data_IF_751702043533
#
_entry.id   IF_751702043533
#
_cell.length_a   1.000
_cell.length_b   1.000
_cell.length_c   1.000
_cell.angle_alpha   90.00
_cell.angle_beta   90.00
_cell.angle_gamma   90.00
#
_symmetry.space_group_name_H-M   'P 1'
#
loop_
_entity.id
_entity.type
_entity.pdbx_description
1 polymer ?
#
# COMPACT_ATOMS: atom_id res chain seq x y z
N UNK A 1 1.17 66.26 23.82
CA UNK A 1 -0.52 65.76 24.64
C UNK A 1 -0.88 65.25 23.01
N UNK A 2 -0.81 66.11 22.14
CA UNK A 2 -1.86 65.77 20.89
C UNK A 2 -1.32 64.72 20.15
N UNK A 3 0.05 64.01 20.13
CA UNK A 3 0.22 62.71 19.89
C UNK A 3 -0.25 61.57 21.14
N UNK A 4 -0.26 61.82 21.91
CA UNK A 4 -1.30 60.66 22.76
C UNK A 4 -2.40 60.34 22.73
N UNK A 5 -3.25 61.60 22.29
CA UNK A 5 -5.02 61.48 21.99
C UNK A 5 -4.57 61.10 20.86
N UNK A 6 -4.25 60.96 19.87
CA UNK A 6 -3.83 60.78 18.38
C UNK A 6 -3.30 59.17 18.02
N UNK A 7 -2.76 58.36 18.74
CA UNK A 7 -1.80 57.23 18.71
C UNK A 7 -2.60 56.27 20.27
N UNK A 8 -2.58 56.38 21.14
CA UNK A 8 -2.59 55.68 22.28
C UNK A 8 -3.63 55.95 23.69
N UNK A 9 -4.48 56.94 23.63
CA UNK A 9 -5.09 57.11 24.18
C UNK A 9 -6.21 56.43 24.22
N UNK A 10 -7.11 56.04 25.18
CA UNK A 10 -7.90 54.49 24.76
C UNK A 10 -9.37 54.87 25.33
N UNK A 11 -9.51 56.30 25.87
CA UNK A 11 -10.92 57.08 25.90
C UNK A 11 -11.44 57.69 25.12
N UNK A 12 -10.30 58.26 23.96
CA UNK A 12 -10.97 58.79 22.57
C UNK A 12 -11.54 58.04 21.65
N UNK A 13 -12.58 58.45 21.10
CA UNK A 13 -13.32 57.90 20.31
C UNK A 13 -12.81 57.92 18.94
N UNK A 14 -12.97 56.89 18.72
CA UNK A 14 -12.11 57.00 17.12
C UNK A 14 -13.14 56.14 16.02
N UNK A 15 -13.03 56.33 14.77
CA UNK A 15 -13.98 56.01 13.72
C UNK A 15 -14.18 54.84 13.74
N UNK A 16 -14.79 53.85 13.60
CA UNK A 16 -15.28 52.33 13.10
C UNK A 16 -14.25 52.35 11.55
N UNK A 17 -13.24 51.54 11.69
CA UNK A 17 -12.18 51.18 10.92
C UNK A 17 -13.36 50.78 9.10
N UNK A 18 -14.37 49.72 9.81
CA UNK A 18 -14.94 49.18 8.55
C UNK A 18 -16.56 50.40 8.26
N UNK A 19 -16.12 51.59 8.66
CA UNK A 19 -17.08 52.63 7.95
C UNK A 19 -18.80 52.52 8.22
N UNK A 20 -18.75 52.16 9.43
CA UNK A 20 -20.27 51.69 10.19
C UNK A 20 -20.91 53.35 10.68
N UNK A 21 -20.30 54.27 10.58
CA UNK A 21 -20.58 56.08 10.86
C UNK A 21 -20.62 55.86 12.90
N UNK A 22 -20.47 54.97 13.23
CA UNK A 22 -20.18 55.36 14.78
C UNK A 22 -18.43 55.23 15.03
N UNK A 23 -18.84 56.27 16.30
CA UNK A 23 -17.11 56.79 17.01
C UNK A 23 -17.09 55.90 18.12
N UNK A 24 -16.62 54.55 18.62
CA UNK A 24 -16.92 54.24 19.56
C UNK A 24 -14.62 54.84 20.67
N UNK A 25 -15.24 54.32 22.27
CA UNK A 25 -13.74 54.33 22.76
C UNK A 25 -12.63 53.82 22.03
N UNK A 26 -11.81 53.86 21.70
CA UNK A 26 -10.83 53.17 21.26
C UNK A 26 -10.53 51.07 21.91
N UNK A 27 -10.62 51.65 23.47
CA UNK A 27 -10.34 50.17 23.84
C UNK A 27 -11.56 49.45 23.56
N UNK A 28 -13.02 49.79 23.33
CA UNK A 28 -14.29 49.11 22.81
C UNK A 28 -14.29 48.67 21.29
N UNK A 29 -13.21 49.09 20.27
CA UNK A 29 -13.37 48.73 19.39
C UNK A 29 -12.93 47.36 19.37
N UNK A 30 -12.47 46.23 19.87
CA UNK A 30 -12.68 45.13 19.05
C UNK A 30 -14.14 44.44 19.87
N UNK A 31 -14.71 44.95 21.05
CA UNK A 31 -16.06 44.54 21.18
C UNK A 31 -17.22 44.90 19.89
N UNK A 32 -16.77 46.11 19.68
CA UNK A 32 -17.39 46.90 18.66
C UNK A 32 -17.69 46.06 17.02
N UNK A 33 -16.02 45.57 16.79
CA UNK A 33 -16.04 44.87 15.54
C UNK A 33 -16.96 43.61 15.57
N UNK A 34 -17.09 42.87 17.00
CA UNK A 34 -17.73 41.29 17.39
C UNK A 34 -19.45 42.15 16.43
N UNK A 35 -20.18 43.06 17.02
CA UNK A 35 -21.33 43.78 16.65
C UNK A 35 -21.48 44.26 14.98
N UNK A 36 -20.29 44.77 14.54
CA UNK A 36 -20.36 45.48 13.67
C UNK A 36 -20.87 45.28 12.52
N UNK A 37 -22.32 46.25 12.03
CA UNK A 37 -22.87 45.40 10.80
C UNK A 37 -22.55 45.47 9.49
N UNK A 38 -20.99 46.34 9.40
CA UNK A 38 -20.56 46.55 8.27
C UNK A 38 -19.09 45.60 8.10
N UNK A 39 -19.25 44.76 9.01
CA UNK A 39 -17.85 43.76 8.95
C UNK A 39 -18.50 42.68 7.97
N UNK A 40 -17.57 42.27 7.34
CA UNK A 40 -17.76 41.32 5.81
C UNK A 40 -18.08 39.65 6.83
N UNK A 41 -18.80 38.72 7.06
CA UNK A 41 -19.08 37.66 7.56
C UNK A 41 -19.59 36.60 6.61
N UNK A 42 -19.09 35.32 7.29
CA UNK A 42 -19.74 34.01 6.34
C UNK A 42 -21.19 33.82 7.09
N UNK A 43 -21.82 33.03 6.26
CA UNK A 43 -22.96 32.31 7.05
C UNK A 43 -22.63 31.54 7.87
N UNK A 44 -23.26 31.63 8.94
CA UNK A 44 -22.96 30.60 10.45
C UNK A 44 -23.29 28.80 9.81
N UNK A 45 -24.27 28.79 8.30
CA UNK A 45 -24.33 27.69 8.13
C UNK A 45 -23.29 26.96 6.70
N UNK A 46 -22.09 28.28 6.59
CA UNK A 46 -21.07 27.64 5.64
C UNK A 46 -20.55 25.90 6.27
N UNK A 47 -20.56 25.32 7.08
CA UNK A 47 -20.16 24.23 7.17
C UNK A 47 -21.02 23.38 6.74
N UNK A 48 -22.71 23.65 6.95
CA UNK A 48 -22.94 22.29 5.94
C UNK A 48 -23.04 23.02 4.32
N UNK A 49 -22.11 23.60 3.90
CA UNK A 49 -22.60 24.02 2.65
C UNK A 49 -23.52 25.67 1.78
N UNK A 50 -23.45 26.62 3.02
CA UNK A 50 -23.56 27.70 2.77
C UNK A 50 -22.39 28.65 2.33
N UNK A 51 -22.42 29.34 1.12
CA UNK A 51 -21.32 30.07 0.28
C UNK A 51 -21.66 31.64 0.04
N UNK A 52 -22.50 31.35 1.23
CA UNK A 52 -23.07 33.19 1.41
C UNK A 52 -21.47 34.02 1.95
N UNK A 53 -21.38 35.06 2.48
CA UNK A 53 -20.25 36.42 2.65
C UNK A 53 -20.49 36.86 2.53
N UNK A 54 -20.87 38.06 3.44
CA UNK A 54 -21.03 39.78 3.34
C UNK A 54 -21.34 40.63 4.14
N UNK A 55 -21.69 41.70 4.78
CA UNK A 55 -21.44 42.33 5.32
C UNK A 55 -22.52 41.53 6.25
N UNK A 56 -22.46 41.32 7.71
CA UNK A 56 -23.22 41.03 8.83
C UNK A 56 -24.35 41.37 9.01
N UNK A 57 -24.83 42.87 8.55
CA UNK A 57 -26.84 43.37 8.15
C UNK A 57 -27.06 42.39 7.28
N UNK A 58 -26.28 41.87 6.28
CA UNK A 58 -27.19 41.85 5.21
C UNK A 58 -26.90 39.84 5.69
N UNK A 59 -26.11 39.79 5.99
CA UNK A 59 -26.10 38.21 6.45
C UNK A 59 -27.18 37.78 6.67
N UNK A 60 -27.81 38.49 8.07
CA UNK A 60 -28.72 38.44 8.63
C UNK A 60 -30.20 38.57 8.30
N UNK A 61 -30.03 39.30 7.24
CA UNK A 61 -31.11 39.20 6.24
C UNK A 61 -31.22 38.39 5.83
N UNK A 62 -30.52 37.26 4.81
CA UNK A 62 -29.76 36.18 4.34
C UNK A 62 -30.66 35.05 5.41
N UNK A 63 -29.85 34.61 6.56
CA UNK A 63 -29.99 33.66 7.54
C UNK A 63 -31.89 33.56 7.65
N UNK A 64 -32.76 35.19 7.63
CA UNK A 64 -34.38 35.06 7.88
C UNK A 64 -34.92 34.46 6.61
N UNK A 65 -34.24 34.80 5.43
CA UNK A 65 -34.71 34.66 3.89
C UNK A 65 -34.43 33.32 3.40
N UNK A 66 -33.20 32.30 4.30
CA UNK A 66 -32.98 31.32 3.56
C UNK A 66 -33.18 30.16 4.90
N UNK A 67 -33.91 30.09 5.52
CA UNK A 67 -34.36 28.78 6.87
C UNK A 67 -34.67 27.47 6.13
N UNK A 68 -35.56 27.71 5.29
CA UNK A 68 -35.66 26.53 4.40
C UNK A 68 -34.61 26.02 3.72
N UNK A 69 -34.22 26.81 2.93
CA UNK A 69 -32.91 26.28 2.30
C UNK A 69 -31.51 25.71 3.36
N UNK A 70 -31.33 26.57 4.51
CA UNK A 70 -30.69 25.42 5.70
C UNK A 70 -30.95 24.73 6.30
N UNK A 71 -31.87 24.56 6.35
CA UNK A 71 -32.55 23.37 7.11
C UNK A 71 -32.41 22.23 6.02
N UNK A 72 -32.61 22.05 4.97
CA UNK A 72 -32.39 21.16 3.83
C UNK A 72 -30.91 20.56 4.21
N UNK A 73 -30.12 22.12 3.60
CA UNK A 73 -28.33 21.59 4.26
C UNK A 73 -27.84 20.77 4.79
N UNK A 74 -28.52 21.08 6.10
CA UNK A 74 -28.76 20.61 7.56
C UNK A 74 -29.01 19.20 7.89
N UNK A 75 -30.47 18.94 6.82
CA UNK A 75 -30.96 17.80 6.77
C UNK A 75 -30.05 16.62 5.99
N UNK A 76 -29.42 17.06 4.94
CA UNK A 76 -28.64 16.41 3.82
C UNK A 76 -27.51 15.92 5.11
N UNK A 77 -26.87 16.96 5.32
CA UNK A 77 -25.67 16.42 6.15
C UNK A 77 -25.69 15.58 7.18
N UNK A 78 -27.19 15.53 7.79
CA UNK A 78 -27.16 14.80 8.74
C UNK A 78 -27.78 13.57 8.37
N UNK A 79 -28.15 13.13 7.26
CA UNK A 79 -28.82 12.02 6.30
C UNK A 79 -27.39 11.28 6.18
N UNK A 80 -26.06 12.48 5.67
CA UNK A 80 -24.76 11.87 5.28
C UNK A 80 -24.01 11.37 6.59
N UNK A 81 -24.42 11.85 7.47
CA UNK A 81 -23.80 11.16 8.75
C UNK A 81 -24.56 10.41 9.76
N UNK A 82 -25.62 10.07 9.44
CA UNK A 82 -26.31 8.79 9.63
C UNK A 82 -25.88 7.42 8.51
N UNK A 83 -25.61 7.49 7.54
CA UNK A 83 -25.09 6.68 6.38
C UNK A 83 -23.50 6.25 7.11
N UNK A 84 -23.15 7.33 7.61
CA UNK A 84 -21.30 7.00 7.74
C UNK A 84 -21.69 6.17 9.06
N UNK A 85 -22.11 6.56 10.24
CA UNK A 85 -22.22 5.85 11.23
C UNK A 85 -22.57 4.73 10.74
N UNK A 86 -23.86 4.28 10.11
CA UNK A 86 -24.21 2.59 10.07
C UNK A 86 -23.46 1.72 9.65
N UNK A 87 -22.50 2.53 8.29
CA UNK A 87 -21.11 1.99 7.88
C UNK A 87 -19.95 1.71 8.62
N UNK A 88 -19.54 2.39 9.90
CA UNK A 88 -18.98 2.36 10.74
C UNK A 88 -19.38 0.94 11.39
N UNK A 89 -20.61 1.47 11.73
CA UNK A 89 -21.31 -0.15 12.85
C UNK A 89 -20.75 -1.52 11.79
N UNK A 90 -21.05 -1.70 11.12
CA UNK A 90 -20.93 -2.80 9.68
C UNK A 90 -19.13 -3.13 10.16
N UNK A 91 -18.66 -1.81 9.75
CA UNK A 91 -17.19 -2.81 9.40
C UNK A 91 -16.79 -2.85 10.72
N UNK A 92 -17.05 -2.26 12.03
CA UNK A 92 -16.57 -2.54 13.29
C UNK A 92 -16.60 -4.30 13.95
N UNK A 93 -18.71 -4.55 13.16
CA UNK A 93 -18.74 -5.82 13.32
C UNK A 93 -17.78 -7.09 12.72
N UNK A 94 -17.55 -6.81 12.11
CA UNK A 94 -16.97 -7.30 10.56
C UNK A 94 -15.08 -7.39 11.55
N UNK A 95 -14.90 -6.62 12.15
CA UNK A 95 -13.40 -6.60 12.57
C UNK A 95 -13.62 -7.08 13.90
N UNK A 96 -14.21 -7.40 14.45
CA UNK A 96 -14.98 -7.95 16.12
C UNK A 96 -15.22 -9.66 15.51
N UNK A 97 -15.44 -10.01 14.73
CA UNK A 97 -15.55 -11.42 14.02
C UNK A 97 -14.18 -12.01 13.34
N UNK A 98 -13.82 -11.16 12.75
CA UNK A 98 -12.08 -11.52 13.02
C UNK A 98 -10.91 -11.69 13.68
N UNK A 99 -11.50 -10.58 14.85
CA UNK A 99 -10.72 -10.81 15.81
C UNK A 99 -10.66 -12.15 16.64
N UNK A 100 -12.59 -12.29 16.70
CA UNK A 100 -12.51 -13.74 17.39
C UNK A 100 -12.01 -14.51 16.81
N UNK A 101 -11.75 -15.17 15.60
CA UNK A 101 -12.07 -16.08 14.19
C UNK A 101 -10.18 -15.96 14.87
N UNK A 102 -9.04 -14.75 14.81
CA UNK A 102 -7.64 -14.67 15.08
C UNK A 102 -7.51 -15.07 16.31
N UNK A 103 -8.24 -15.01 17.49
CA UNK A 103 -8.27 -15.48 18.67
C UNK A 103 -8.01 -16.87 19.01
N UNK A 104 -9.24 -17.74 18.04
CA UNK A 104 -9.40 -19.15 18.14
C UNK A 104 -8.08 -19.87 17.28
N UNK A 105 -7.56 -19.20 16.54
CA UNK A 105 -6.63 -19.69 15.45
C UNK A 105 -5.32 -19.47 16.64
N UNK A 106 -5.36 -18.63 17.26
CA UNK A 106 -3.96 -18.09 18.05
C UNK A 106 -4.03 -19.32 19.43
N UNK A 107 -4.77 -19.71 19.93
CA UNK A 107 -5.56 -20.65 20.99
C UNK A 107 -5.29 -22.23 20.25
N UNK A 108 -5.66 -22.68 19.08
CA UNK A 108 -5.00 -23.82 18.38
C UNK A 108 -3.30 -23.63 18.47
N UNK A 109 -2.62 -22.76 17.73
CA UNK A 109 -1.51 -22.90 17.60
C UNK A 109 -0.72 -22.98 19.22
N UNK A 110 -1.43 -22.01 20.04
CA UNK A 110 -0.49 -22.34 21.13
C UNK A 110 -0.60 -23.53 22.02
N UNK A 111 -1.59 -24.27 21.29
CA UNK A 111 -2.22 -25.67 22.20
C UNK A 111 -1.04 -26.59 21.09
N UNK A 112 -0.73 -26.48 19.90
CA UNK A 112 0.05 -27.04 19.42
C UNK A 112 2.01 -26.99 19.51
N UNK A 113 1.96 -26.10 19.84
CA UNK A 113 3.51 -25.27 20.16
C UNK A 113 3.95 -25.68 21.91
N UNK A 114 2.80 -25.39 22.74
CA UNK A 114 3.10 -25.99 24.12
C UNK A 114 3.85 -27.38 24.47
N UNK A 115 3.35 -28.82 23.56
CA UNK A 115 3.86 -30.02 24.01
C UNK A 115 5.51 -30.00 22.81
N UNK A 116 5.19 -29.19 22.06
CA UNK A 116 7.06 -29.18 21.61
C UNK A 116 8.07 -28.59 22.37
N UNK A 117 7.74 -27.26 22.52
CA UNK A 117 8.66 -26.48 23.71
C UNK A 117 8.89 -28.02 24.83
N UNK A 118 8.04 -28.54 25.81
CA UNK A 118 8.37 -29.40 26.87
C UNK A 118 9.45 -30.34 26.08
N UNK A 119 8.55 -30.95 24.49
CA UNK A 119 9.92 -31.81 24.32
C UNK A 119 11.21 -31.58 24.82
N UNK A 120 11.62 -30.14 24.10
CA UNK A 120 12.62 -29.61 23.73
C UNK A 120 13.55 -29.45 24.63
N UNK A 121 12.83 -29.64 25.98
CA UNK A 121 13.57 -28.97 27.35
C UNK A 121 14.13 -30.67 27.96
N UNK A 122 13.27 -31.38 27.44
CA UNK A 122 13.42 -33.34 27.73
C UNK A 122 14.89 -33.58 26.89
N UNK A 123 14.58 -33.05 25.86
CA UNK A 123 15.90 -33.55 25.09
C UNK A 123 17.07 -32.64 25.31
N UNK A 124 17.41 -31.46 25.85
CA UNK A 124 18.90 -30.79 26.38
C UNK A 124 19.10 -31.49 27.49
N UNK A 125 17.93 -32.02 28.26
CA UNK A 125 18.40 -32.55 29.49
C UNK A 125 18.89 -33.86 29.39
N UNK A 126 18.35 -34.80 28.12
CA UNK A 126 19.09 -36.01 28.09
C UNK A 126 20.50 -35.88 27.59
N UNK A 127 20.59 -35.01 26.10
CA UNK A 127 21.94 -34.44 25.55
C UNK A 127 23.26 -34.62 27.03
N UNK A 128 22.70 -33.00 27.98
CA UNK A 128 23.02 -32.45 29.06
C UNK A 128 24.08 -34.38 29.95
N UNK A 129 22.91 -34.94 29.92
CA UNK A 129 23.64 -36.22 30.70
C UNK A 129 24.42 -37.24 30.00
N UNK A 130 24.29 -37.54 28.53
CA UNK A 130 24.75 -38.20 27.67
C UNK A 130 26.40 -37.51 27.90
N UNK A 131 26.53 -36.03 27.69
CA UNK A 131 27.36 -35.53 27.57
C UNK A 131 28.43 -35.84 29.30
N UNK A 132 27.82 -35.56 30.47
CA UNK A 132 28.67 -35.99 31.42
C UNK A 132 28.84 -37.62 31.34
N UNK A 133 27.96 -38.20 31.08
CA UNK A 133 28.36 -39.91 30.85
C UNK A 133 30.04 -39.87 30.02
N UNK A 134 29.99 -38.98 29.12
CA UNK A 134 30.63 -39.11 27.81
C UNK A 134 32.07 -38.84 28.29
N UNK A 135 32.07 -37.57 29.28
CA UNK A 135 33.00 -36.94 29.76
C UNK A 135 33.84 -38.06 31.00
N UNK A 136 33.14 -38.56 31.67
CA UNK A 136 33.60 -39.29 32.69
C UNK A 136 34.07 -41.11 32.05
N UNK A 137 33.33 -41.20 30.81
CA UNK A 137 33.99 -42.33 30.15
C UNK A 137 35.40 -42.13 29.46
N UNK A 138 35.84 -40.56 28.84
CA UNK A 138 36.72 -40.40 28.54
C UNK A 138 38.05 -40.48 29.78
N UNK A 139 37.54 -40.04 31.00
CA UNK A 139 38.33 -40.18 32.22
C UNK A 139 38.67 -41.60 32.50
N UNK A 140 37.45 -42.82 32.68
CA UNK A 140 38.51 -44.11 32.33
C UNK A 140 38.88 -44.34 31.07
N UNK A 141 38.87 -44.13 29.81
CA UNK A 141 39.61 -44.87 29.39
C UNK A 141 40.68 -43.70 29.42
N UNK A 142 41.24 -42.36 29.32
CA UNK A 142 42.55 -42.35 30.05
C UNK A 142 43.34 -42.98 31.24
N UNK A 143 42.55 -43.42 32.13
CA UNK A 143 43.17 -44.32 33.69
C UNK A 143 43.69 -45.84 32.70
N UNK A 144 42.43 -46.41 32.13
CA UNK A 144 42.92 -47.89 31.57
C UNK A 144 43.81 -47.47 30.44
N UNK A 145 44.32 -46.84 29.54
CA UNK A 145 45.24 -46.51 28.85
C UNK A 145 47.01 -46.22 29.82
N UNK A 146 46.65 -45.55 30.68
CA UNK A 146 47.97 -45.67 31.64
C UNK A 146 48.26 -47.45 31.97
N UNK A 147 46.70 -47.84 32.56
CA UNK A 147 47.37 -49.38 33.17
C UNK A 147 47.46 -50.22 31.95
N UNK A 148 47.15 -49.96 30.79
CA UNK A 148 47.59 -50.67 29.49
C UNK A 148 49.00 -50.66 29.01
N UNK A 149 49.41 -49.64 29.58
CA UNK A 149 51.22 -49.31 29.36
C UNK A 149 51.68 -50.08 30.34
N UNK A 150 51.73 -50.18 31.72
CA UNK A 150 51.81 -51.13 32.78
C UNK A 150 51.97 -52.46 32.71
N UNK A 151 50.47 -52.75 31.91
CA UNK A 151 50.83 -54.73 31.81
C UNK A 151 51.31 -55.18 30.81
N UNK A 152 52.37 -54.03 29.78
CA UNK A 152 53.22 -55.03 28.80
C UNK A 152 54.44 -55.80 28.79
N UNK A 153 54.70 -56.65 30.16
CA UNK A 153 55.54 -57.42 30.73
C UNK A 153 55.20 -58.71 30.76
N UNK A 154 54.59 -59.47 30.07
CA UNK A 154 54.86 -61.40 30.39
C UNK A 154 52.96 -61.86 30.16
N UNK A 155 53.06 -62.76 29.16
CA UNK A 155 52.38 -63.12 28.57
C UNK A 155 51.51 -64.76 29.76
N UNK A 156 50.72 -65.02 29.31
CA UNK A 156 49.94 -66.21 29.68
C UNK A 156 48.59 -65.97 28.13
N UNK A 157 49.15 -66.46 27.10
CA UNK A 157 48.19 -66.52 25.88
C UNK A 157 46.75 -66.74 25.49
N UNK A 158 46.14 -67.23 26.61
CA UNK A 158 44.94 -68.12 26.53
C UNK A 158 43.57 -66.43 27.03
N UNK A 159 43.78 -66.10 28.27
CA UNK A 159 43.31 -64.88 28.62
C UNK A 159 43.21 -63.59 28.06
N UNK A 160 44.67 -63.32 27.89
CA UNK A 160 44.86 -62.15 26.59
C UNK A 160 43.90 -62.11 24.97
N UNK A 161 43.66 -63.52 24.75
CA UNK A 161 43.13 -63.50 23.44
C UNK A 161 41.51 -63.45 24.00
N UNK A 162 41.05 -63.97 25.24
CA UNK A 162 40.01 -63.43 25.57
C UNK A 162 39.36 -62.17 25.26
N UNK A 163 39.89 -61.34 26.20
CA UNK A 163 40.31 -59.95 26.22
C UNK A 163 40.40 -58.91 24.92
N UNK A 164 40.95 -59.83 24.12
CA UNK A 164 41.38 -59.17 22.63
C UNK A 164 39.71 -58.96 22.05
N UNK A 165 39.03 -60.66 21.88
CA UNK A 165 37.96 -60.46 21.70
C UNK A 165 36.74 -59.80 22.13
N UNK A 166 36.84 -59.65 23.36
CA UNK A 166 35.98 -58.65 24.20
C UNK A 166 35.85 -57.64 23.93
N UNK A 167 37.28 -56.77 23.54
CA UNK A 167 37.78 -55.59 23.10
C UNK A 167 36.95 -55.27 21.46
N UNK A 168 37.16 -56.27 20.40
CA UNK A 168 37.03 -56.13 19.27
C UNK A 168 35.36 -56.39 19.25
N UNK A 169 34.33 -57.08 20.11
CA UNK A 169 33.24 -57.47 20.23
C UNK A 169 32.65 -55.96 20.80
N UNK A 170 33.76 -54.97 21.66
CA UNK A 170 33.19 -53.51 21.97
C UNK A 170 33.55 -52.98 20.82
N UNK A 171 34.78 -52.73 20.13
CA UNK A 171 34.42 -52.00 19.05
C UNK A 171 33.77 -52.44 17.79
N UNK A 172 33.34 -52.97 17.73
CA UNK A 172 32.13 -53.59 16.70
C UNK A 172 30.77 -52.92 17.25
N UNK A 173 30.54 -53.09 18.46
CA UNK A 173 29.17 -52.46 18.65
C UNK A 173 29.44 -50.67 18.27
N UNK A 174 30.61 -50.42 19.42
CA UNK A 174 30.73 -49.21 18.85
C UNK A 174 30.35 -48.75 17.54
N UNK A 175 31.29 -49.17 16.93
CA UNK A 175 31.08 -49.38 14.94
C UNK A 175 29.32 -49.15 14.37
N UNK A 176 28.70 -50.46 14.76
CA UNK A 176 27.41 -50.29 14.92
C UNK A 176 26.99 -48.98 15.21
N UNK A 177 27.17 -48.69 17.05
CA UNK A 177 25.92 -47.45 16.99
C UNK A 177 26.82 -45.90 15.94
N UNK A 178 27.81 -46.04 15.78
CA UNK A 178 28.47 -45.00 14.76
C UNK A 178 27.77 -45.05 13.67
N UNK A 179 27.77 -46.04 12.83
CA UNK A 179 26.62 -46.11 11.64
C UNK A 179 25.44 -45.96 11.59
N UNK A 180 24.71 -46.61 12.84
CA UNK A 180 23.35 -45.94 13.16
C UNK A 180 23.31 -44.09 13.54
N UNK A 181 24.06 -43.57 13.81
CA UNK A 181 24.38 -42.51 14.15
C UNK A 181 24.34 -41.28 12.68
N UNK A 182 24.88 -42.03 11.83
CA UNK A 182 25.50 -41.65 10.37
C UNK A 182 24.18 -41.34 9.69
N UNK A 183 23.11 -42.86 9.78
CA UNK A 183 22.00 -42.31 8.84
C UNK A 183 21.01 -41.50 9.78
N UNK A 184 21.33 -41.57 10.70
CA UNK A 184 20.50 -40.41 11.00
C UNK A 184 20.44 -38.58 11.38
N UNK A 185 22.10 -38.39 11.40
CA UNK A 185 22.46 -37.53 10.82
C UNK A 185 21.83 -37.43 8.98
N UNK A 186 21.89 -38.37 8.20
CA UNK A 186 21.95 -37.92 6.86
C UNK A 186 20.35 -37.64 6.37
N UNK A 187 19.18 -38.53 7.57
CA UNK A 187 17.84 -38.37 7.55
C UNK A 187 17.71 -36.53 7.74
N UNK A 188 18.61 -36.48 8.98
CA UNK A 188 18.73 -34.72 9.18
C UNK A 188 18.51 -34.18 8.42
N UNK A 189 19.69 -34.19 7.80
CA UNK A 189 20.57 -33.52 6.12
C UNK A 189 18.96 -33.19 5.32
N UNK A 190 18.31 -34.60 4.51
CA UNK A 190 17.61 -34.15 3.99
C UNK A 190 16.08 -33.84 4.40
N UNK A 191 15.90 -33.70 5.69
CA UNK A 191 14.74 -33.12 6.41
C UNK A 191 15.72 -31.49 6.11
N UNK A 192 16.94 -31.20 6.40
CA UNK A 192 16.94 -29.94 6.72
C UNK A 192 16.96 -29.27 4.59
N UNK A 193 17.39 -30.11 3.64
CA UNK A 193 17.12 -29.58 2.48
C UNK A 193 15.58 -29.64 2.02
N UNK A 194 14.82 -30.66 2.24
CA UNK A 194 13.45 -30.36 2.12
C UNK A 194 13.39 -29.32 2.90
N UNK A 195 12.96 -29.13 3.73
CA UNK A 195 12.74 -27.78 4.49
C UNK A 195 12.95 -26.34 4.13
N UNK A 196 14.61 -26.11 3.91
CA UNK A 196 15.30 -24.98 3.23
C UNK A 196 13.90 -24.45 1.20
N UNK A 197 13.86 -25.73 0.61
CA UNK A 197 13.33 -25.64 -0.27
C UNK A 197 11.44 -25.40 -0.09
N UNK A 198 10.92 -25.67 0.79
CA UNK A 198 9.76 -25.59 1.41
C UNK A 198 9.68 -23.77 1.57
N UNK A 199 10.91 -23.34 2.09
CA UNK A 199 10.94 -21.75 2.85
C UNK A 199 10.99 -20.76 0.82
N UNK A 200 11.79 -21.77 0.45
CA UNK A 200 12.40 -21.07 -0.88
C UNK A 200 10.47 -20.77 -1.71
N UNK A 201 9.99 -21.87 -1.83
CA UNK A 201 8.66 -21.65 -2.26
C UNK A 201 7.84 -20.76 -1.59
N UNK A 202 7.88 -21.08 -0.23
CA UNK A 202 7.11 -19.80 0.27
C UNK A 202 7.20 -18.14 0.34
N UNK A 203 8.56 -17.92 0.33
CA UNK A 203 8.68 -16.75 -0.19
C UNK A 203 8.87 -16.44 -1.40
N UNK A 204 8.48 -17.16 -2.48
CA UNK A 204 8.10 -17.37 -3.71
C UNK A 204 6.41 -16.78 -3.92
N UNK A 205 5.62 -17.25 -3.10
CA UNK A 205 4.34 -17.23 -2.71
C UNK A 205 3.90 -15.71 -2.23
N UNK A 206 4.36 -15.76 -1.15
CA UNK A 206 4.75 -14.58 -0.43
C UNK A 206 4.78 -12.81 -1.30
N UNK A 207 6.13 -13.26 -1.75
CA UNK A 207 6.16 -12.22 -3.18
C UNK A 207 4.86 -11.86 -4.25
N UNK A 208 4.33 -13.00 -4.97
CA UNK A 208 3.25 -13.15 -5.22
C UNK A 208 1.86 -12.79 -4.50
N UNK A 209 1.79 -12.68 -3.13
CA UNK A 209 0.30 -12.44 -2.76
C UNK A 209 0.85 -10.91 -2.50
N UNK A 210 1.62 -10.53 -1.99
CA UNK A 210 1.91 -8.91 -1.92
C UNK A 210 1.96 -8.41 -2.71
N UNK A 211 2.17 -8.45 -4.26
CA UNK A 211 1.90 -7.89 -5.40
C UNK A 211 0.53 -8.18 -5.92
N UNK A 212 -0.10 -8.98 -5.65
CA UNK A 212 -1.86 -8.84 -5.88
C UNK A 212 -2.70 -8.21 -4.65
N UNK A 213 -1.56 -8.07 -3.79
CA UNK A 213 -2.49 -7.37 -2.76
C UNK A 213 -2.75 -5.66 -3.13
N UNK A 214 -1.37 -5.57 -3.59
CA UNK A 214 -0.76 -4.13 -4.20
C UNK A 214 -1.82 -3.91 -5.42
N UNK A 215 -2.06 -4.59 -6.05
CA UNK A 215 -3.27 -4.63 -7.37
C UNK A 215 -4.16 -4.06 -6.86
N UNK A 216 -4.65 -5.13 -5.99
CA UNK A 216 -6.03 -5.12 -5.02
C UNK A 216 -6.55 -3.55 -4.48
N UNK A 217 -5.44 -3.19 -4.03
CA UNK A 217 -5.41 -1.75 -2.91
C UNK A 217 -5.63 -0.35 -4.22
N UNK A 218 -4.55 -0.96 -5.24
CA UNK A 218 -4.63 0.30 -6.57
C UNK A 218 -5.87 -0.15 -7.62
N UNK A 219 -6.98 -1.08 -7.97
CA UNK A 219 -7.87 -1.44 -8.74
C UNK A 219 -9.11 -0.46 -8.08
N UNK A 220 -9.64 -0.08 -9.80
CA UNK A 220 -10.39 1.15 -9.11
C UNK A 220 -11.94 0.26 -10.27
N UNK A 221 -12.92 0.65 -9.60
CA UNK A 221 -14.19 -0.02 -10.31
C UNK A 221 -15.27 1.11 -10.77
N UNK A 222 -14.85 2.16 -10.77
CA UNK A 222 -15.52 3.57 -10.93
C UNK A 222 -15.43 3.95 -12.48
N UNK A 223 -14.48 3.76 -13.45
CA UNK A 223 -13.71 3.62 -14.61
C UNK A 223 -13.14 4.67 -14.26
N UNK A 224 -12.81 5.44 -13.25
CA UNK A 224 -11.60 6.36 -13.28
C UNK A 224 -10.47 5.66 -12.36
N UNK A 225 -8.82 6.22 -12.88
CA UNK A 225 -7.91 5.71 -11.91
C UNK A 225 -6.53 6.88 -11.38
N UNK A 226 -5.86 6.78 -10.30
CA UNK A 226 -5.16 7.98 -10.19
C UNK A 226 -4.11 6.89 -9.91
N UNK A 227 -2.94 6.90 -11.08
CA UNK A 227 -1.61 6.39 -11.05
C UNK A 227 -0.42 7.45 -10.61
N UNK A 228 0.32 6.71 -9.76
CA UNK A 228 1.30 7.31 -9.24
C UNK A 228 2.59 6.92 -9.28
N UNK A 229 3.38 7.31 -10.37
CA UNK A 229 4.53 7.31 -10.75
C UNK A 229 5.95 7.88 -10.22
N UNK A 230 6.62 6.91 -9.42
CA UNK A 230 7.55 7.14 -8.17
C UNK A 230 9.07 6.70 -9.00
N UNK A 231 9.82 7.82 -8.46
CA UNK A 231 11.26 7.78 -9.43
C UNK A 231 11.43 7.63 -10.77
N UNK A 232 10.67 9.18 -10.89
CA UNK A 232 10.31 9.81 -12.42
C UNK A 232 11.94 9.41 -13.46
N UNK A 233 12.48 10.51 -12.39
CA UNK A 233 13.91 10.87 -13.42
C UNK A 233 14.78 9.65 -13.36
N UNK A 234 14.66 8.60 -12.22
CA UNK A 234 15.51 7.31 -12.79
C UNK A 234 14.70 6.67 -13.98
N UNK A 235 13.43 6.60 -13.83
CA UNK A 235 12.92 5.52 -15.44
C UNK A 235 12.32 6.56 -16.37
N UNK A 236 12.57 7.87 -16.63
CA UNK A 236 13.18 9.02 -17.53
C UNK A 236 14.33 8.07 -18.54
N UNK A 237 15.32 8.15 -17.43
CA UNK A 237 16.76 8.17 -17.67
C UNK A 237 17.13 6.82 -18.74
N UNK A 238 16.24 5.54 -17.61
CA UNK A 238 16.56 4.86 -18.10
C UNK A 238 16.04 4.44 -19.78
N UNK A 239 15.05 5.02 -19.70
CA UNK A 239 14.13 4.77 -21.13
C UNK A 239 14.93 5.68 -22.53
N UNK A 240 15.50 6.77 -22.22
CA UNK A 240 16.57 7.49 -22.29
C UNK A 240 17.66 6.71 -22.82
N UNK A 241 18.03 5.85 -22.28
CA UNK A 241 19.38 5.03 -22.45
C UNK A 241 18.87 3.40 -22.94
N UNK A 242 17.52 3.51 -23.61
CA UNK A 242 16.90 2.43 -24.33
C UNK A 242 16.29 0.93 -23.77
N UNK A 243 16.46 1.09 -22.08
CA UNK A 243 16.20 0.23 -21.61
C UNK A 243 14.41 -0.12 -22.06
N UNK A 244 14.22 -1.33 -21.71
CA UNK A 244 12.76 -1.52 -22.07
C UNK A 244 11.66 -0.30 -21.98
N UNK A 245 10.85 0.31 -22.54
CA UNK A 245 10.35 1.50 -22.51
C UNK A 245 8.94 0.86 -22.44
N UNK A 246 7.95 1.76 -21.24
CA UNK A 246 6.24 1.23 -21.41
C UNK A 246 6.50 0.41 -20.08
N UNK A 247 6.06 2.07 -18.83
CA UNK A 247 5.35 1.47 -17.23
C UNK A 247 3.84 1.48 -17.66
N UNK A 248 2.96 0.52 -16.95
CA UNK A 248 1.69 -0.04 -17.47
C UNK A 248 1.28 0.29 -15.96
N UNK A 249 -0.10 0.73 -15.48
CA UNK A 249 -0.56 0.71 -14.83
C UNK A 249 -1.15 -0.75 -13.71
N UNK A 250 -1.31 -0.64 -13.01
CA UNK A 250 -2.39 -1.52 -12.45
C UNK A 250 -3.92 -1.61 -13.55
N UNK A 251 -4.36 -2.63 -13.68
CA UNK A 251 -5.56 -2.71 -13.92
C UNK A 251 -6.33 -2.56 -13.23
N UNK A 252 -7.66 -1.85 -14.29
CA UNK A 252 -9.07 -0.48 -13.85
C UNK A 252 -9.80 -1.12 -14.22
N UNK A 253 -11.19 -1.00 -13.57
CA UNK A 253 -12.62 -1.27 -14.29
C UNK A 253 -13.50 -0.24 -14.78
N UNK A 254 -14.41 -0.15 -15.51
CA UNK A 254 -15.35 0.71 -15.62
C UNK A 254 -16.30 0.62 -15.05
N UNK A 255 -16.70 -0.69 -14.33
CA UNK A 255 -17.81 -0.64 -13.23
C UNK A 255 -17.32 -2.11 -12.55
N UNK A 256 -17.99 -2.33 -11.53
CA UNK A 256 -17.98 -3.76 -10.93
C UNK A 256 -18.07 -5.04 -11.62
N UNK A 257 -19.01 -5.05 -12.43
CA UNK A 257 -18.60 -6.22 -14.04
C UNK A 257 -18.38 -5.66 -15.28
N UNK A 258 -17.55 -4.36 -15.47
CA UNK A 258 -17.40 -3.37 -16.38
C UNK A 258 -15.96 -3.86 -17.41
N UNK A 259 -15.83 -3.28 -18.40
CA UNK A 259 -14.55 -3.21 -19.04
C UNK A 259 -13.18 -3.50 -18.21
N UNK A 260 -12.38 -3.89 -18.32
CA UNK A 260 -11.01 -3.85 -18.18
C UNK A 260 -10.36 -3.73 -18.30
N UNK A 261 -9.46 -2.32 -18.29
CA UNK A 261 -8.86 -1.69 -19.16
C UNK A 261 -6.94 -1.05 -17.87
N UNK A 262 -5.95 -0.46 -18.92
CA UNK A 262 -4.52 -0.49 -18.54
C UNK A 262 -4.30 1.01 -18.80
N UNK A 263 -3.28 1.81 -18.27
CA UNK A 263 -2.80 3.06 -18.38
C UNK A 263 -1.14 2.26 -19.12
N UNK A 264 -0.60 3.00 -20.19
CA UNK A 264 0.90 3.00 -20.34
C UNK A 264 1.11 4.39 -20.73
N UNK A 265 2.51 4.51 -20.21
CA UNK A 265 3.30 5.76 -19.78
C UNK A 265 5.02 5.37 -20.35
N UNK A 266 4.89 6.51 -21.41
CA UNK A 266 6.49 6.10 -22.05
C UNK A 266 6.82 7.64 -21.77
N UNK A 267 7.69 7.93 -20.65
CA UNK A 267 8.02 8.94 -20.11
C UNK A 267 9.04 9.36 -20.41
N UNK A 268 10.29 8.78 -21.76
CA UNK A 268 10.47 9.61 -22.64
C UNK A 268 9.96 9.86 -24.29
N UNK A 269 8.82 9.39 -24.06
CA UNK A 269 8.11 9.28 -25.55
C UNK A 269 7.89 8.07 -25.88
N UNK A 270 7.12 7.93 -27.18
CA UNK A 270 6.81 6.93 -27.93
C UNK A 270 6.48 7.44 -29.59
N UNK A 271 7.00 6.92 -30.31
CA UNK A 271 6.34 6.97 -31.80
C UNK A 271 6.99 8.41 -31.43
N UNK A 272 5.41 9.63 -32.80
CA UNK A 272 6.29 10.74 -33.11
C UNK A 272 6.32 11.60 -32.00
N UNK A 273 6.03 11.13 -30.31
CA UNK A 273 6.66 12.09 -29.24
C UNK A 273 8.38 11.99 -28.54
N UNK A 274 8.27 10.76 -29.07
CA UNK A 274 9.87 10.04 -28.93
C UNK A 274 10.97 11.43 -28.27
N UNK A 275 11.29 11.24 -27.42
CA UNK A 275 12.43 12.25 -26.72
C UNK A 275 12.09 13.33 -26.85
N UNK A 276 10.77 13.94 -27.07
CA UNK A 276 10.36 15.14 -27.18
C UNK A 276 9.45 15.80 -25.97
N UNK A 277 7.81 14.26 -25.58
CA UNK A 277 6.62 14.39 -24.91
C UNK A 277 6.47 13.21 -24.59
N UNK A 278 6.50 13.18 -23.15
CA UNK A 278 5.28 12.19 -22.27
C UNK A 278 4.61 11.26 -23.46
N UNK A 279 4.14 10.15 -23.44
CA UNK A 279 3.06 9.87 -24.28
C UNK A 279 2.55 8.83 -23.38
N UNK A 280 0.96 9.18 -23.79
CA UNK A 280 -0.13 8.51 -22.55
C UNK A 280 -1.08 7.47 -23.33
N UNK A 281 -1.03 6.06 -23.03
CA UNK A 281 -2.27 5.03 -23.60
C UNK A 281 -3.53 4.96 -23.01
N UNK A 282 -4.35 4.07 -23.17
CA UNK A 282 -5.01 3.32 -22.84
C UNK A 282 -5.06 1.63 -23.48
N UNK A 283 -4.86 0.68 -22.51
CA UNK A 283 -5.07 -0.58 -23.30
C UNK A 283 -6.46 -1.24 -22.90
N UNK A 284 -7.32 -1.94 -23.77
CA UNK A 284 -8.26 -2.62 -23.49
C UNK A 284 -7.55 -3.88 -23.03
N UNK A 285 -8.11 -4.82 -22.24
CA UNK A 285 -7.63 -6.09 -21.71
C UNK A 285 -8.53 -7.13 -21.17
N UNK A 286 -8.47 -8.44 -21.78
CA UNK A 286 -9.76 -9.62 -21.26
C UNK A 286 -9.53 -9.19 -19.90
N UNK A 287 -11.49 -8.78 -20.13
CA UNK A 287 -12.23 -8.93 -18.61
C UNK A 287 -13.09 -9.86 -17.88
N UNK A 288 -13.25 -10.54 -16.87
CA UNK A 288 -13.91 -11.94 -16.90
C UNK A 288 -15.64 -11.82 -17.22
N UNK A 289 -16.02 -10.08 -17.81
CA UNK A 289 -17.43 -10.05 -17.74
C UNK A 289 -17.56 -9.90 -19.45
N UNK A 290 -16.58 -9.91 -20.32
CA UNK A 290 -16.25 -9.39 -21.47
C UNK A 290 -18.15 -9.60 -22.64
N UNK A 291 -18.51 -11.60 -21.86
CA UNK A 291 -19.25 -12.21 -22.72
C UNK A 291 -20.90 -11.04 -22.46
N UNK A 292 -20.68 -10.17 -21.43
CA UNK A 292 -21.71 -9.63 -21.06
C UNK A 292 -21.85 -8.18 -21.49
N UNK A 293 -20.48 -7.78 -21.90
CA UNK A 293 -20.41 -6.35 -22.21
C UNK A 293 -20.74 -6.09 -24.28
N UNK A 294 -21.40 -4.54 -24.30
CA UNK A 294 -21.35 -4.01 -25.73
C UNK A 294 -20.26 -3.98 -26.63
N UNK A 295 -19.78 -4.72 -27.58
CA UNK A 295 -18.46 -4.67 -28.54
C UNK A 295 -19.13 -3.81 -30.10
N UNK A 296 -17.99 -2.72 -30.39
CA UNK A 296 -17.21 -2.39 -29.48
C UNK A 296 -17.11 -1.45 -28.41
N UNK A 297 -15.86 -1.10 -27.80
CA UNK A 297 -16.09 -0.26 -26.90
C UNK A 297 -16.05 1.42 -27.17
N UNK A 298 -17.29 2.41 -26.91
CA UNK A 298 -17.84 3.41 -27.07
C UNK A 298 -17.36 4.37 -26.00
N UNK A 299 -16.97 4.26 -25.13
CA UNK A 299 -16.83 5.41 -23.91
C UNK A 299 -15.98 6.04 -24.03
N UNK A 300 -15.91 7.64 -24.13
CA UNK A 300 -14.94 9.03 -24.02
C UNK A 300 -13.79 8.31 -23.11
N UNK A 301 -12.67 8.35 -23.46
CA UNK A 301 -11.83 8.21 -22.34
C UNK A 301 -10.98 9.60 -22.34
N UNK A 302 -10.56 10.07 -21.19
CA UNK A 302 -9.95 11.18 -20.74
C UNK A 302 -8.67 10.87 -19.87
N UNK A 303 -7.89 11.00 -20.16
CA UNK A 303 -6.58 11.12 -19.89
C UNK A 303 -5.43 12.10 -19.17
N UNK A 304 -5.17 12.39 -18.10
CA UNK A 304 -4.69 13.72 -17.29
C UNK A 304 -3.52 13.50 -16.92
N UNK A 305 -2.58 14.27 -16.92
CA UNK A 305 -1.17 14.43 -15.87
C UNK A 305 -1.52 15.48 -15.02
N UNK A 306 -1.66 15.14 -13.80
CA UNK A 306 -1.90 16.07 -12.47
C UNK A 306 -1.00 16.95 -12.27
N UNK A 307 -1.85 18.14 -11.84
CA UNK A 307 -0.70 19.56 -11.07
C UNK A 307 -1.09 19.09 -9.42
N UNK A 308 0.39 19.31 -9.18
CA UNK A 308 0.68 18.75 -7.72
C UNK A 308 0.82 20.80 -7.07
N UNK A 309 1.11 21.73 -7.67
CA UNK A 309 1.11 22.93 -7.42
C UNK A 309 -0.44 23.40 -6.25
N UNK A 310 -1.56 23.06 -6.67
CA UNK A 310 -2.75 23.00 -6.12
C UNK A 310 -3.62 23.86 -6.90
N UNK A 311 -3.09 24.74 -7.87
CA UNK A 311 -3.44 25.34 -8.77
C UNK A 311 -4.48 24.84 -9.48
N UNK A 312 -4.67 23.71 -10.13
CA UNK A 312 -5.61 22.49 -10.41
C UNK A 312 -5.29 22.71 -12.08
N UNK A 313 -4.08 23.04 -12.50
CA UNK A 313 -3.89 23.30 -13.73
C UNK A 313 -3.48 21.77 -14.66
N UNK A 314 -4.33 21.21 -14.22
CA UNK A 314 -4.32 19.42 -14.79
C UNK A 314 -4.34 19.56 -16.22
N UNK A 315 -3.19 18.51 -16.91
CA UNK A 315 -2.93 18.74 -18.23
C UNK A 315 -4.01 17.34 -18.66
N UNK A 316 -4.99 17.79 -18.86
CA UNK A 316 -5.82 16.66 -19.81
C UNK A 316 -6.02 17.09 -21.85
N UNK A 317 -6.39 15.16 -22.26
CA UNK A 317 -6.59 15.36 -23.55
C UNK A 317 -7.95 14.38 -23.67
N UNK A 318 -8.73 14.03 -24.14
CA UNK A 318 -9.78 13.00 -24.34
C UNK A 318 -10.27 12.63 -25.97
N UNK A 319 -10.41 11.75 -25.92
CA UNK A 319 -11.26 11.08 -27.04
C UNK A 319 -11.90 9.83 -27.12
N UNK A 320 -12.59 10.01 -28.52
CA UNK A 320 -13.85 9.07 -28.40
C UNK A 320 -13.30 8.06 -28.91
N UNK A 321 -13.27 6.70 -29.11
CA UNK A 321 -13.17 5.33 -29.61
C UNK A 321 -13.64 5.38 -30.87
N UNK A 322 -12.90 4.86 -31.89
CA UNK A 322 -13.33 4.51 -33.36
C UNK A 322 -14.24 3.21 -33.32
N UNK A 323 -15.53 3.45 -33.68
CA UNK A 323 -16.02 1.37 -33.56
C UNK A 323 -15.02 0.70 -35.43
N UNK A 324 -14.71 1.40 -35.65
CA UNK A 324 -13.85 0.77 -36.93
C UNK A 324 -12.37 0.48 -36.22
N UNK A 325 -11.82 0.65 -35.66
CA UNK A 325 -10.04 0.51 -35.10
C UNK A 325 -10.30 -1.29 -34.39
N UNK A 326 -9.63 -1.98 -34.43
CA UNK A 326 -9.52 -3.07 -34.25
C UNK A 326 -8.81 -2.88 -33.25
N UNK A 327 -8.69 -2.08 -32.19
CA UNK A 327 -7.78 -1.72 -30.67
C UNK A 327 -8.92 -1.17 -30.14
N UNK A 328 -10.72 -1.06 -29.99
CA UNK A 328 -11.52 -0.93 -29.35
C UNK A 328 -12.31 -2.65 -29.89
N UNK A 329 -11.85 -3.18 -30.18
CA UNK A 329 -12.62 -4.66 -30.16
C UNK A 329 -12.89 -5.33 -28.82
N UNK A 330 -13.17 -6.73 -28.89
CA UNK A 330 -13.38 -7.44 -27.60
C UNK A 330 -11.86 -7.95 -27.91
N UNK A 331 -11.33 -7.71 -26.40
CA UNK A 331 -9.64 -8.32 -25.95
C UNK A 331 -9.99 -10.05 -26.48
N UNK A 332 -8.77 -10.56 -27.05
CA UNK A 332 -8.83 -12.14 -27.14
C UNK A 332 -8.88 -12.70 -25.85
N UNK A 333 -9.07 -13.65 -25.55
CA UNK A 333 -9.06 -14.03 -23.84
C UNK A 333 -7.87 -14.68 -23.39
N UNK A 334 -6.60 -15.06 -23.98
CA UNK A 334 -5.64 -15.66 -24.01
C UNK A 334 -4.11 -14.39 -24.40
N UNK A 335 -5.19 -13.28 -25.02
CA UNK A 335 -4.32 -11.74 -25.06
C UNK A 335 -3.78 -11.36 -23.50
N UNK A 336 -2.80 -10.24 -23.98
CA UNK A 336 -2.51 -9.22 -23.06
C UNK A 336 -3.11 -8.10 -22.79
N UNK A 337 -3.76 -7.94 -23.96
CA UNK A 337 -4.39 -6.71 -24.33
C UNK A 337 -4.63 -6.64 -25.40
N UNK A 338 -5.36 -5.60 -25.89
CA UNK A 338 -5.15 -4.55 -27.38
C UNK A 338 -3.99 -3.73 -27.53
N UNK A 339 -4.10 -3.48 -29.25
CA UNK A 339 -3.29 -2.61 -29.06
C UNK A 339 -3.26 -0.77 -28.68
N UNK A 340 -2.38 -0.58 -27.84
CA UNK A 340 -2.40 0.62 -27.17
C UNK A 340 -3.16 1.95 -27.61
N UNK A 341 -3.96 2.64 -27.52
CA UNK A 341 -4.72 3.86 -27.97
C UNK A 341 -4.64 5.35 -27.19
N UNK A 342 -4.15 6.08 -27.46
CA UNK A 342 -4.22 7.58 -26.97
C UNK A 342 -2.95 8.61 -27.74
N UNK A 343 -2.25 9.10 -26.86
CA UNK A 343 -1.56 10.45 -27.29
C UNK A 343 0.09 10.41 -27.39
N UNK A 344 1.01 9.71 -28.83
CA UNK A 344 1.88 10.06 -28.69
C UNK A 344 2.73 11.29 -27.98
N UNK A 345 2.07 12.73 -28.48
CA UNK A 345 2.65 13.81 -27.82
C UNK A 345 1.63 14.27 -27.24
N UNK A 346 1.56 13.69 -25.99
CA UNK A 346 0.50 13.99 -24.95
C UNK A 346 0.83 15.67 -24.29
N UNK A 347 1.79 15.33 -23.47
CA UNK A 347 3.15 16.83 -22.66
C UNK A 347 4.44 16.85 -23.21
N UNK A 348 4.61 17.87 -23.61
CA UNK A 348 6.13 18.72 -24.07
C UNK A 348 7.01 18.27 -22.56
N UNK A 349 8.35 17.54 -22.69
CA UNK A 349 8.99 17.13 -21.57
C UNK A 349 9.75 18.59 -20.97
N UNK A 350 9.82 19.62 -21.90
CA UNK A 350 10.66 20.74 -20.87
C UNK A 350 9.34 21.60 -20.13
N UNK A 351 8.11 21.54 -20.76
CA UNK A 351 6.79 21.53 -20.06
C UNK A 351 6.13 20.68 -18.69
N UNK A 352 7.11 19.67 -18.77
CA UNK A 352 6.86 18.88 -17.76
C UNK A 352 7.81 19.34 -16.57
N UNK A 353 9.07 19.64 -16.83
CA UNK A 353 10.13 19.78 -15.91
C UNK A 353 10.52 21.49 -15.31
N UNK A 354 9.90 22.04 -16.40
CA UNK A 354 9.87 23.76 -16.13
C UNK A 354 8.61 24.07 -15.58
N UNK A 355 8.41 24.77 -14.09
CA UNK A 355 7.21 24.79 -13.33
C UNK A 355 6.81 26.48 -14.00
N UNK A 356 6.43 26.25 -15.24
CA UNK A 356 5.66 27.57 -15.85
C UNK A 356 4.27 27.43 -15.59
N UNK A 357 2.95 26.95 -16.21
CA UNK A 357 1.93 26.43 -15.71
C UNK A 357 0.97 25.62 -14.94
N UNK A 358 2.51 24.90 -14.36
CA UNK A 358 1.93 23.54 -13.37
C UNK A 358 3.22 23.29 -12.97
N UNK A 359 2.86 22.33 -11.85
CA UNK A 359 3.60 21.56 -10.91
C UNK A 359 3.60 20.07 -11.51
N UNK A 360 3.66 19.48 -12.43
CA UNK A 360 3.45 18.36 -12.14
C UNK A 360 4.28 17.05 -12.20
N UNK A 361 5.44 17.62 -11.80
CA UNK A 361 6.76 16.75 -11.32
C UNK A 361 7.25 17.13 -9.85
N UNK A 362 6.63 16.19 -8.55
CA UNK A 362 7.15 17.03 -7.58
C UNK A 362 7.88 15.67 -6.25
N UNK A 363 8.81 15.93 -5.64
CA UNK A 363 9.12 14.85 -4.69
C UNK A 363 9.21 13.60 -5.92
N UNK A 364 10.44 14.02 -6.77
CA UNK A 364 10.16 12.82 -7.96
C UNK A 364 8.99 11.62 -8.21
N UNK A 365 7.87 12.52 -8.54
CA UNK A 365 6.65 11.62 -8.56
C UNK A 365 5.61 12.53 -9.22
N UNK A 366 5.19 11.73 -10.49
CA UNK A 366 4.37 12.03 -11.43
C UNK A 366 3.03 11.32 -11.20
N UNK A 367 1.63 11.70 -11.50
CA UNK A 367 0.38 11.68 -11.59
C UNK A 367 -0.28 11.60 -12.42
N UNK A 368 -0.48 10.22 -12.88
CA UNK A 368 -1.81 10.03 -14.26
C UNK A 368 -2.74 9.66 -13.83
N UNK A 369 -3.97 10.40 -14.13
CA UNK A 369 -5.51 10.14 -13.49
C UNK A 369 -5.84 9.92 -15.29
N UNK A 370 -7.16 8.65 -15.08
CA UNK A 370 -7.65 8.15 -16.63
C UNK A 370 -9.02 8.12 -16.10
N UNK A 371 -10.28 8.88 -16.66
CA UNK A 371 -11.13 8.69 -16.18
C UNK A 371 -12.15 8.30 -17.78
N UNK A 372 -12.75 7.09 -17.63
CA UNK A 372 -14.11 6.68 -18.68
C UNK A 372 -15.06 7.42 -18.11
N UNK A 373 -15.75 8.12 -19.14
CA UNK A 373 -16.99 8.42 -18.82
C UNK A 373 -18.49 7.53 -19.34
N UNK A 374 -19.09 7.28 -18.15
CA UNK A 374 -19.80 5.79 -18.33
C UNK A 374 -21.50 6.35 -18.16
N UNK A 375 -21.70 7.61 -17.86
CA UNK A 375 -23.00 8.35 -17.58
C UNK A 375 -23.75 8.10 -18.88
N UNK A 376 -24.68 7.23 -18.54
CA UNK A 376 -25.38 6.41 -20.00
C UNK A 376 -25.81 5.15 -20.03
N UNK A 377 -25.71 4.06 -19.39
CA UNK A 377 -25.91 2.47 -19.15
C UNK A 377 -26.19 2.32 -17.49
N UNK A 378 -27.47 2.05 -17.81
CA UNK A 378 -28.68 1.67 -16.59
C UNK A 378 -27.06 0.37 -16.28
N UNK A 379 -26.43 0.43 -14.78
CA UNK A 379 -25.75 -0.75 -14.59
C UNK A 379 -26.48 -2.08 -14.64
N UNK A 380 -25.66 -2.74 -15.23
CA UNK A 380 -26.27 -4.46 -14.92
C UNK A 380 -25.75 -4.89 -13.45
#
# INVERSE_FOLDING_TARGET
MQDHVQSSCPDVDVDCPNSCSLKVPRHTLTEHRESCPEVHVNCPYRNFGCSVQDKRGKVKLHEDAAVSRHMLLVLRSNSDLEQQVEVLQEEALLRQQDAQTDSLLLTGLQKRIQPLLKQSSCHEHAVSSAQRNLSRQQDVLSTVQLDVQQVSRGLPGREELEQLRQSLDAVMQEASAAEALREHLGSLEENLQRHAGLLDLHAAQLSHNKQRLQELEATSYDGKLIWKIKDFKRRQDAEAKGQPPCLSSVPFHTGRCGYKMAVKAYLNGDGEGRGTHLSLYVVLMPGDFDALLPWPFRWTVSLSVLDQSGAGNNRSLSFRPDPASKSFQQPAAESVGNVAVGFSSFLPLNQLETPGNGVYVKDDTLFVKVKVETSGSEQL
#
